data_IF_415439496783
#
_entry.id   IF_415439496783
#
_cell.length_a   1.000
_cell.length_b   1.000
_cell.length_c   1.000
_cell.angle_alpha   90.00
_cell.angle_beta   90.00
_cell.angle_gamma   90.00
#
_symmetry.space_group_name_H-M   'P 1'
#
loop_
_entity.id
_entity.type
_entity.pdbx_description
1 polymer ?
#
# COMPACT_ATOMS: atom_id res chain seq x y z
N UNK A 1 -7.46 -13.99 9.66
CA UNK A 1 -7.07 -12.28 9.53
C UNK A 1 -5.91 -12.05 8.43
N UNK A 2 -6.01 -11.52 7.51
CA UNK A 2 -4.68 -11.04 6.67
C UNK A 2 -3.97 -9.86 7.57
N UNK A 3 -2.61 -10.23 7.62
CA UNK A 3 -1.81 -8.97 7.83
C UNK A 3 -1.96 -7.15 6.77
N UNK A 4 -1.67 -6.74 6.91
CA UNK A 4 -1.11 -5.50 6.24
C UNK A 4 -0.62 -6.05 5.24
N UNK A 5 0.88 -6.35 5.43
CA UNK A 5 1.78 -6.56 4.61
C UNK A 5 0.83 -7.81 2.89
N UNK A 6 0.10 -8.90 3.62
CA UNK A 6 -0.44 -9.92 3.11
C UNK A 6 -1.60 -9.37 2.06
N UNK A 7 -2.28 -8.07 2.39
CA UNK A 7 -3.03 -7.28 1.71
C UNK A 7 -2.63 -6.82 0.80
N UNK A 8 -1.50 -5.98 0.97
CA UNK A 8 -0.60 -5.03 -0.06
C UNK A 8 0.21 -6.04 -0.64
N UNK A 9 0.76 -7.37 -0.62
CA UNK A 9 1.17 -8.42 -1.08
C UNK A 9 -0.09 -8.71 -2.60
N UNK A 10 -1.07 -8.95 -2.21
CA UNK A 10 -1.89 -9.41 -3.09
C UNK A 10 -2.29 -8.36 -4.43
N UNK A 11 -2.03 -7.23 -3.95
CA UNK A 11 -2.23 -5.96 -5.37
C UNK A 11 -0.68 -6.43 -6.49
N UNK A 12 -1.43 -6.30 -7.68
CA UNK A 12 -0.66 -6.35 -9.07
C UNK A 12 0.15 -5.02 -8.82
N UNK A 13 1.57 -5.33 -9.71
CA UNK A 13 2.61 -4.23 -9.62
C UNK A 13 1.62 -2.93 -10.63
N UNK A 14 0.57 -2.72 -11.10
CA UNK A 14 0.02 -1.86 -11.58
C UNK A 14 -0.60 -1.13 -10.11
N UNK A 15 -1.31 -1.80 -9.70
CA UNK A 15 -2.07 -1.52 -8.48
C UNK A 15 -1.12 -1.03 -7.45
N UNK A 16 0.12 -1.77 -7.03
CA UNK A 16 1.19 -1.04 -6.40
C UNK A 16 1.64 0.32 -7.31
N UNK A 17 1.88 0.83 -8.60
CA UNK A 17 2.39 1.85 -9.05
C UNK A 17 1.51 2.74 -8.75
N UNK A 18 0.05 2.76 -9.13
CA UNK A 18 -0.81 3.62 -8.66
C UNK A 18 -1.25 3.73 -7.31
N UNK A 19 -0.77 3.02 -5.98
CA UNK A 19 -0.49 3.32 -4.93
C UNK A 19 0.62 4.48 -4.17
N UNK A 20 1.87 3.89 -5.42
CA UNK A 20 3.34 4.73 -4.41
C UNK A 20 2.84 6.33 -5.63
N UNK A 21 2.14 6.34 -6.80
CA UNK A 21 1.16 7.80 -7.07
C UNK A 21 0.58 8.47 -6.50
N UNK A 22 0.07 7.83 -5.68
CA UNK A 22 -0.90 8.02 -4.64
C UNK A 22 -0.45 8.74 -3.45
N UNK A 23 0.83 7.95 -3.08
CA UNK A 23 1.65 7.86 -2.18
C UNK A 23 2.18 9.53 -2.10
N UNK A 24 2.72 9.39 -3.54
CA UNK A 24 3.74 11.09 -3.75
C UNK A 24 3.03 12.10 -3.94
N UNK A 25 1.78 12.11 -4.20
CA UNK A 25 0.82 13.28 -4.45
C UNK A 25 0.00 13.53 -3.05
N UNK A 26 -0.01 12.27 -2.54
CA UNK A 26 -0.38 12.90 -1.48
C UNK A 26 0.47 13.25 -0.01
N UNK A 27 1.89 13.53 -0.24
CA UNK A 27 2.77 13.97 0.57
C UNK A 27 3.13 15.46 0.02
N UNK A 28 2.84 15.46 -1.33
CA UNK A 28 3.00 16.92 -1.95
C UNK A 28 1.26 17.79 -1.35
N UNK A 29 0.28 17.51 -1.77
CA UNK A 29 -0.89 17.98 -1.25
C UNK A 29 -1.85 17.62 0.05
N UNK A 30 -1.16 16.94 0.58
CA UNK A 30 -1.78 16.35 2.19
C UNK A 30 -3.41 16.02 2.10
N UNK A 31 -3.65 15.69 0.70
CA UNK A 31 -4.79 15.00 0.38
C UNK A 31 -4.94 13.65 -0.51
N UNK A 32 -5.24 12.90 0.32
CA UNK A 32 -5.55 11.68 -0.02
C UNK A 32 -6.44 11.47 -0.91
N UNK A 33 -6.44 10.88 -1.93
CA UNK A 33 -7.41 10.74 -2.82
C UNK A 33 -8.74 9.59 -2.06
N UNK A 34 -9.61 10.02 -2.43
CA UNK A 34 -10.95 8.96 -2.02
C UNK A 34 -11.40 7.86 -2.49
N UNK A 35 -11.17 7.40 -3.84
CA UNK A 35 -11.21 6.19 -4.49
C UNK A 35 -9.67 5.98 -4.87
N UNK A 36 -8.89 5.55 -3.58
CA UNK A 36 -7.39 5.39 -3.78
C UNK A 36 -7.14 4.05 -3.06
N UNK A 37 -6.25 3.31 -4.15
CA UNK A 37 -5.89 1.94 -3.78
C UNK A 37 -5.37 2.02 -2.39
N UNK A 38 -4.78 3.14 -1.70
CA UNK A 38 -4.17 3.05 0.04
C UNK A 38 -5.41 2.93 0.60
N UNK A 39 -6.44 3.67 0.51
CA UNK A 39 -7.42 3.55 1.21
C UNK A 39 -8.42 2.17 1.03
N UNK A 40 -8.07 1.78 -0.21
CA UNK A 40 -8.56 0.70 -0.28
C UNK A 40 -8.49 -0.82 0.87
N UNK A 41 -6.85 -0.56 0.49
CA UNK A 41 -5.95 -1.14 1.37
C UNK A 41 -6.26 -1.22 2.62
N UNK A 42 -6.22 -0.38 3.21
CA UNK A 42 -6.70 0.67 4.84
C UNK A 42 -8.00 0.05 5.26
N UNK A 43 -8.62 -0.14 4.38
CA UNK A 43 -10.02 -0.81 4.61
C UNK A 43 -10.45 -1.96 5.22
N UNK A 44 -9.76 -2.80 4.11
CA UNK A 44 -9.56 -3.96 4.05
C UNK A 44 -8.60 -4.68 5.14
N UNK A 45 -7.79 -4.29 5.93
CA UNK A 45 -7.27 -4.05 7.25
C UNK A 45 -7.84 -3.62 7.70
N UNK A 46 -8.52 -2.57 8.17
CA UNK A 46 -9.63 -1.76 9.51
C UNK A 46 -10.69 -2.69 9.69
N UNK A 47 -11.40 -2.74 8.64
CA UNK A 47 -12.49 -3.46 8.22
C UNK A 47 -12.63 -5.31 8.49
N UNK A 48 -11.65 -6.09 8.01
CA UNK A 48 -11.16 -6.87 8.30
C UNK A 48 -10.27 -7.58 9.59
N UNK A 49 -9.28 -7.08 9.97
CA UNK A 49 -8.63 -7.14 10.97
C UNK A 49 -9.77 -6.49 12.89
N UNK A 50 -10.86 -5.32 12.17
CA UNK A 50 -11.01 -4.95 13.30
C UNK A 50 -10.61 -3.85 14.45
N UNK A 51 -9.15 -3.51 13.79
CA UNK A 51 -8.28 -3.00 14.29
C UNK A 51 -8.63 -1.07 13.89
N UNK A 52 -7.91 -0.12 14.58
CA UNK A 52 -7.70 1.20 14.35
C UNK A 52 -6.12 1.11 13.96
N UNK A 53 -6.14 1.42 12.76
CA UNK A 53 -5.01 1.44 11.60
C UNK A 53 -4.73 3.70 11.24
N UNK A 54 -3.51 4.35 11.72
CA UNK A 54 -3.38 5.61 11.26
C UNK A 54 -3.36 5.20 9.85
N UNK A 55 -4.05 5.84 8.97
CA UNK A 55 -4.18 6.11 7.11
C UNK A 55 -2.63 6.71 7.02
N UNK A 56 -2.27 7.35 7.91
CA UNK A 56 -0.86 8.08 7.34
C UNK A 56 0.60 7.39 7.70
N UNK A 57 0.09 6.10 8.27
CA UNK A 57 1.03 4.64 8.48
C UNK A 57 1.30 4.22 7.10
N UNK A 58 -0.11 4.31 6.13
CA UNK A 58 -0.22 3.92 5.18
C UNK A 58 1.14 3.39 4.29
N UNK A 59 1.68 4.44 3.85
CA UNK A 59 2.78 4.57 2.81
C UNK A 59 4.02 3.61 2.85
N UNK A 60 4.18 3.02 4.33
CA UNK A 60 6.05 2.16 5.04
C UNK A 60 5.52 1.06 4.31
N UNK A 61 4.47 0.31 4.82
CA UNK A 61 3.84 -1.13 4.14
C UNK A 61 3.78 -0.95 2.28
N UNK A 62 3.50 -0.05 2.10
CA UNK A 62 3.49 -0.02 0.59
C UNK A 62 4.74 -0.33 -0.47
N UNK A 63 5.68 0.91 0.43
CA UNK A 63 6.96 1.16 0.01
C UNK A 63 7.84 -0.04 0.72
N UNK A 64 8.31 -0.74 1.25
CA UNK A 64 8.06 -1.94 1.35
C UNK A 64 7.95 -3.09 0.39
N UNK A 65 6.61 -3.39 0.12
CA UNK A 65 6.20 -4.27 -0.84
C UNK A 65 6.64 -4.02 -2.22
N UNK A 66 6.99 -2.90 -2.48
CA UNK A 66 7.59 -2.36 -4.18
C UNK A 66 9.05 -2.34 -3.92
N UNK A 67 9.76 -2.26 -2.43
CA UNK A 67 11.05 -2.49 -2.39
C UNK A 67 11.42 -3.95 -2.37
N UNK A 68 10.62 -5.23 -1.96
CA UNK A 68 10.46 -6.03 -1.89
C UNK A 68 10.57 -6.66 -3.10
N UNK A 69 9.58 -6.79 -4.23
CA UNK A 69 9.52 -7.22 -5.05
C UNK A 69 11.02 -7.06 -6.50
N UNK A 70 11.21 -5.19 -6.15
CA UNK A 70 12.58 -5.09 -7.20
C UNK A 70 13.49 -5.48 -6.57
N UNK A 71 13.76 -5.98 -5.50
CA UNK A 71 15.01 -6.63 -4.75
C UNK A 71 14.87 -7.91 -5.31
N UNK A 72 13.47 -8.76 -5.46
CA UNK A 72 13.53 -10.06 -5.69
C UNK A 72 13.83 -10.87 -6.90
N UNK A 73 13.27 -9.50 -7.97
CA UNK A 73 13.47 -9.68 -9.49
C UNK A 73 15.07 -9.53 -9.51
N UNK A 74 15.72 -8.88 -8.81
CA UNK A 74 17.45 -8.64 -9.43
C UNK A 74 17.94 -10.13 -8.89
N UNK A 75 17.37 -10.84 -8.22
CA UNK A 75 17.96 -12.46 -7.73
C UNK A 75 17.75 -13.69 -8.80
N UNK A 76 17.15 -13.13 -10.01
CA UNK A 76 16.74 -13.85 -11.21
C UNK A 76 17.89 -13.39 -12.61
N UNK A 77 18.03 -12.19 -12.50
CA UNK A 77 18.78 -11.47 -13.39
C UNK A 77 20.23 -11.66 -13.27
#
# INVERSE_FOLDING_TARGET
>A
MKTLEQIIAEFSNEELKKGFEEIVEWRKTGILKVDGVVREAHKQFTVGANVMYPIHAMDTPFLFEISKRHYAEKEQN
#
